data_IF_783531200666
#
_entry.id   IF_783531200666
#
_cell.length_a   1.000
_cell.length_b   1.000
_cell.length_c   1.000
_cell.angle_alpha   90.00
_cell.angle_beta   90.00
_cell.angle_gamma   90.00
#
_symmetry.space_group_name_H-M   'P 1'
#
loop_
_entity.id
_entity.type
_entity.pdbx_description
1 polymer ?
2 polymer ?
3 water ?
#
loop_
_entity_poly.entity_id
_entity_poly.type
_entity_poly.pdbx_seq_one_letter_code
_entity_poly.pdbx_strand_id
1 'polydeoxyribonucleotide' '(DG)(DC)(DG)(DA)(DT)(DC)(DG)(DC)' ?
#
# COMPACT_ATOMS: atom_id res chain seq x y z
N UNK C 1 0.31 -9.64 10.43
CA UNK C 1 0.88 -8.27 10.56
C UNK C 1 2.23 -8.10 9.88
N UNK C 2 2.17 -7.91 8.56
CA UNK C 2 3.34 -7.75 7.70
C UNK C 2 3.55 -6.25 7.47
N UNK C 3 4.79 -5.87 7.23
CA UNK C 3 5.08 -4.48 7.03
C UNK C 3 5.38 -4.22 5.58
N UNK C 4 4.80 -3.14 5.06
CA UNK C 4 5.07 -2.78 3.69
C UNK C 4 6.14 -1.70 3.69
N UNK C 5 7.20 -1.95 2.92
CA UNK C 5 8.34 -1.03 2.83
C UNK C 5 8.19 -0.22 1.58
N UNK C 6 8.31 1.10 1.69
CA UNK C 6 8.20 1.94 0.52
C UNK C 6 9.08 3.15 0.69
N UNK C 7 9.36 3.78 -0.44
CA UNK C 7 10.20 4.98 -0.51
C UNK C 7 9.28 6.18 -0.70
N UNK C 8 9.43 7.19 0.13
CA UNK C 8 8.60 8.38 0.03
C UNK C 8 9.54 9.58 0.08
N UNK C 9 9.62 10.31 -1.02
CA UNK C 9 10.49 11.48 -1.12
C UNK C 9 11.89 11.09 -0.74
N UNK C 10 12.32 9.95 -1.27
CA UNK C 10 13.66 9.44 -1.01
C UNK C 10 13.88 8.66 0.28
N UNK C 11 13.05 8.88 1.30
CA UNK C 11 13.16 8.20 2.61
C UNK C 11 12.59 6.77 2.61
N UNK C 12 13.15 5.93 3.47
CA UNK C 12 12.71 4.55 3.61
C UNK C 12 11.63 4.58 4.68
N UNK C 13 10.43 4.10 4.35
CA UNK C 13 9.32 4.11 5.28
C UNK C 13 8.72 2.73 5.38
N UNK C 14 7.94 2.50 6.41
CA UNK C 14 7.25 1.23 6.55
C UNK C 14 5.90 1.43 7.23
N UNK C 15 4.89 0.65 6.82
CA UNK C 15 3.59 0.69 7.45
C UNK C 15 3.05 -0.72 7.48
N UNK C 16 2.43 -1.08 8.60
CA UNK C 16 1.84 -2.41 8.73
C UNK C 16 0.62 -2.42 7.82
N UNK C 17 0.37 -3.57 7.20
CA UNK C 17 -0.77 -3.69 6.32
C UNK C 17 -2.08 -3.35 6.99
N UNK C 18 -2.18 -3.62 8.29
CA UNK C 18 -3.39 -3.30 9.04
C UNK C 18 -3.64 -1.78 9.17
N UNK C 19 -2.70 -0.93 8.75
CA UNK C 19 -2.91 0.53 8.83
C UNK C 19 -3.37 1.05 7.46
N UNK C 20 -3.38 0.18 6.46
CA UNK C 20 -3.73 0.59 5.09
C UNK C 20 -5.21 0.72 4.95
N UNK C 21 -5.60 1.89 4.42
CA UNK C 21 -6.98 2.27 4.22
C UNK C 21 -7.61 1.89 2.88
N UNK C 22 -6.89 2.18 1.81
CA UNK C 22 -7.30 2.01 0.43
C UNK C 22 -6.10 1.59 -0.38
N UNK C 23 -6.27 0.67 -1.30
CA UNK C 23 -5.22 0.25 -2.22
C UNK C 23 -5.74 0.24 -3.67
N UNK C 24 -4.92 0.71 -4.60
CA UNK C 24 -5.28 0.71 -6.00
C UNK C 24 -4.01 0.57 -6.86
N UNK C 25 -4.17 0.41 -8.18
CA UNK C 25 -3.05 0.31 -9.09
C UNK C 25 -3.07 1.50 -10.04
N UNK C 26 -2.02 2.31 -9.99
CA UNK C 26 -1.90 3.47 -10.89
C UNK C 26 -0.75 3.06 -11.79
N UNK C 27 -1.05 2.56 -12.99
CA UNK C 27 0.03 2.08 -13.85
C UNK C 27 0.63 0.84 -13.17
N UNK C 28 1.92 0.83 -12.87
CA UNK C 28 2.51 -0.31 -12.19
C UNK C 28 2.82 0.02 -10.73
N UNK C 29 2.34 1.18 -10.30
CA UNK C 29 2.49 1.57 -8.93
C UNK C 29 1.34 1.07 -8.05
N UNK C 30 1.60 0.07 -7.22
CA UNK C 30 0.59 -0.38 -6.27
C UNK C 30 0.62 0.71 -5.20
N UNK C 31 -0.48 1.44 -5.13
CA UNK C 31 -0.62 2.63 -4.35
C UNK C 31 -1.57 2.44 -3.19
N UNK C 32 -1.36 3.18 -2.12
CA UNK C 32 -2.21 3.02 -0.95
C UNK C 32 -2.16 4.19 0.00
N UNK C 33 -3.27 4.39 0.70
CA UNK C 33 -3.31 5.41 1.75
C UNK C 33 -3.31 4.64 3.06
N UNK C 34 -2.93 5.32 4.13
CA UNK C 34 -2.85 4.66 5.43
C UNK C 34 -2.98 5.67 6.55
N UNK C 35 -3.22 5.16 7.76
CA UNK C 35 -3.27 6.01 8.93
C UNK C 35 -2.41 5.24 9.93
N UNK C 36 -1.23 5.78 10.20
CA UNK C 36 -0.29 5.15 11.14
C UNK C 36 -0.19 5.99 12.40
N UNK C 37 -0.91 5.56 13.43
CA UNK C 37 -0.92 6.23 14.75
C UNK C 37 -1.18 7.72 14.60
N UNK C 38 -2.20 8.08 13.82
CA UNK C 38 -2.51 9.49 13.62
C UNK C 38 -1.87 10.14 12.40
N UNK C 39 -0.86 9.48 11.83
CA UNK C 39 -0.17 10.02 10.66
C UNK C 39 -0.82 9.46 9.40
N UNK C 40 -1.60 10.29 8.71
CA UNK C 40 -2.31 9.88 7.49
C UNK C 40 -1.42 10.18 6.34
N UNK C 41 -1.29 9.22 5.43
CA UNK C 41 -0.35 9.38 4.35
C UNK C 41 -0.62 8.45 3.17
N UNK C 42 0.30 8.48 2.23
CA UNK C 42 0.21 7.69 1.01
C UNK C 42 1.55 7.10 0.68
N UNK C 43 1.51 5.88 0.16
CA UNK C 43 2.73 5.20 -0.25
C UNK C 43 2.48 4.45 -1.53
N UNK C 44 3.54 3.98 -2.18
CA UNK C 44 3.40 3.21 -3.41
C UNK C 44 4.64 2.38 -3.56
N UNK C 45 4.51 1.20 -4.16
CA UNK C 45 5.67 0.33 -4.44
C UNK C 45 5.38 -0.29 -5.80
N UNK C 46 6.41 -0.81 -6.46
CA UNK C 46 6.18 -1.47 -7.73
C UNK C 46 5.49 -2.80 -7.46
N UNK C 47 4.73 -3.26 -8.46
CA UNK C 47 4.00 -4.51 -8.31
C UNK C 47 5.00 -5.63 -8.05
N UNK C 48 6.12 -5.55 -8.73
CA UNK C 48 7.14 -6.56 -8.59
C UNK C 48 7.83 -6.58 -7.20
N UNK C 49 7.69 -5.51 -6.41
CA UNK C 49 8.29 -5.46 -5.06
C UNK C 49 7.24 -5.53 -3.93
N UNK C 50 5.96 -5.59 -4.27
CA UNK C 50 4.89 -5.65 -3.27
C UNK C 50 4.80 -7.01 -2.59
N UNK C 51 4.58 -7.04 -1.26
CA UNK C 51 4.47 -8.33 -0.57
C UNK C 51 3.14 -8.94 -0.94
N UNK C 52 3.01 -10.27 -0.82
CA UNK C 52 1.77 -10.92 -1.20
C UNK C 52 0.53 -10.38 -0.47
N UNK C 53 0.65 -10.06 0.80
CA UNK C 53 -0.48 -9.53 1.51
C UNK C 53 -0.96 -8.25 0.87
N UNK C 54 -0.06 -7.42 0.38
CA UNK C 54 -0.52 -6.16 -0.28
C UNK C 54 -1.19 -6.48 -1.61
N UNK C 55 -0.61 -7.39 -2.40
CA UNK C 55 -1.26 -7.77 -3.65
C UNK C 55 -2.62 -8.40 -3.41
N UNK C 56 -2.76 -9.16 -2.32
CA UNK C 56 -4.06 -9.77 -2.08
C UNK C 56 -5.07 -8.66 -1.72
N UNK C 57 -4.62 -7.65 -1.00
CA UNK C 57 -5.51 -6.56 -0.66
C UNK C 57 -5.93 -5.86 -1.95
N UNK C 58 -4.99 -5.70 -2.84
CA UNK C 58 -5.26 -5.03 -4.11
C UNK C 58 -6.33 -5.82 -4.91
N UNK C 59 -6.15 -7.14 -5.00
CA UNK C 59 -7.12 -7.95 -5.73
C UNK C 59 -8.50 -7.81 -5.12
N UNK C 60 -8.60 -7.76 -3.80
CA UNK C 60 -9.92 -7.61 -3.17
C UNK C 60 -10.55 -6.30 -3.54
N UNK C 61 -9.73 -5.26 -3.62
CA UNK C 61 -10.26 -3.97 -3.99
C UNK C 61 -10.66 -3.91 -5.47
N UNK C 62 -9.92 -4.59 -6.34
CA UNK C 62 -10.26 -4.59 -7.76
C UNK C 62 -11.54 -5.36 -8.04
N UNK C 63 -11.93 -6.23 -7.11
CA UNK C 63 -13.16 -7.01 -7.28
C UNK C 63 -14.39 -6.16 -7.01
N UNK C 64 -14.25 -5.04 -6.33
CA UNK C 64 -15.46 -4.25 -6.05
C UNK C 64 -15.73 -3.09 -7.00
N UNK C 65 -16.96 -2.63 -6.94
CA UNK C 65 -17.41 -1.53 -7.78
C UNK C 65 -16.67 -0.25 -7.54
N UNK C 66 -16.74 0.63 -8.53
CA UNK C 66 -16.08 1.92 -8.44
C UNK C 66 -17.17 2.96 -8.29
#
# INVERSE_FOLDING_TARGET
MVKVKFKYKGEEKEVDTSKIKKVWRAGKAVSFTYDDNGKTGRGAVSEKDAPKELLDMLARAEREKK
#
